data_IF_092308924345
#
_entry.id   IF_092308924345
#
_cell.length_a   1.000
_cell.length_b   1.000
_cell.length_c   1.000
_cell.angle_alpha   90.00
_cell.angle_beta   90.00
_cell.angle_gamma   90.00
#
_symmetry.space_group_name_H-M   'P 1'
#
loop_
_entity.id
_entity.type
_entity.pdbx_description
1 polymer ?
#
# COMPACT_ATOMS: atom_id res chain seq x y z
N UNK A 1 15.47 -0.94 -43.02
CA UNK A 1 14.16 -1.08 -42.74
C UNK A 1 14.21 -1.93 -41.56
N UNK A 2 13.70 -1.09 -40.16
CA UNK A 2 13.69 -2.65 -39.41
C UNK A 2 12.75 -3.02 -39.10
N UNK A 3 12.72 -4.38 -38.84
CA UNK A 3 11.46 -5.23 -38.73
C UNK A 3 11.01 -5.03 -37.04
N UNK A 4 9.66 -4.82 -37.08
CA UNK A 4 8.86 -4.39 -35.90
C UNK A 4 8.29 -5.89 -35.28
N UNK A 5 9.38 -6.38 -34.01
CA UNK A 5 8.78 -7.30 -33.44
C UNK A 5 7.48 -7.62 -33.13
N UNK A 6 6.22 -7.95 -32.91
CA UNK A 6 5.60 -7.80 -31.58
C UNK A 6 5.90 -8.69 -30.82
N UNK A 7 6.56 -8.29 -29.75
CA UNK A 7 6.01 -8.58 -28.56
C UNK A 7 5.07 -8.71 -27.98
N UNK A 8 4.35 -10.14 -27.33
CA UNK A 8 3.43 -9.97 -27.07
C UNK A 8 3.91 -9.61 -25.10
N UNK A 9 2.56 -8.30 -24.95
CA UNK A 9 2.89 -7.59 -23.87
C UNK A 9 2.08 -8.80 -23.19
N UNK A 10 3.10 -9.81 -22.53
CA UNK A 10 2.62 -10.62 -21.47
C UNK A 10 1.82 -9.66 -20.09
N UNK A 11 0.78 -9.79 -19.49
CA UNK A 11 0.54 -9.27 -18.32
C UNK A 11 1.40 -9.33 -17.27
N UNK A 12 1.69 -8.71 -16.66
CA UNK A 12 2.71 -8.54 -15.71
C UNK A 12 2.17 -9.00 -14.51
N UNK A 13 2.42 -10.56 -14.57
CA UNK A 13 2.06 -11.21 -13.00
C UNK A 13 3.37 -10.79 -12.14
N UNK A 14 2.67 -9.38 -11.37
CA UNK A 14 3.48 -8.74 -10.22
C UNK A 14 3.71 -9.62 -9.55
N UNK A 15 5.00 -9.90 -8.80
CA UNK A 15 5.30 -11.63 -7.83
C UNK A 15 4.38 -10.60 -6.85
N UNK A 16 4.13 -11.62 -6.13
CA UNK A 16 3.45 -11.48 -4.97
C UNK A 16 4.15 -11.29 -3.57
N UNK A 17 5.58 -11.13 -3.91
CA UNK A 17 6.22 -10.25 -3.34
C UNK A 17 6.61 -9.34 -3.33
N UNK A 18 6.37 -8.31 -4.60
CA UNK A 18 6.09 -6.94 -4.83
C UNK A 18 4.85 -6.45 -4.20
N UNK A 19 3.74 -7.28 -4.40
CA UNK A 19 2.50 -6.99 -3.94
C UNK A 19 3.11 -6.70 -2.23
N UNK A 20 3.55 -7.70 -1.80
CA UNK A 20 3.64 -7.10 0.03
C UNK A 20 4.41 -6.36 0.79
N UNK A 21 5.58 -5.96 -0.39
CA UNK A 21 6.58 -4.86 -0.31
C UNK A 21 5.93 -3.98 -0.03
N UNK A 22 5.09 -3.30 -1.35
CA UNK A 22 4.53 -2.22 -1.40
C UNK A 22 2.91 -1.90 0.03
N UNK A 23 2.14 -3.24 0.23
CA UNK A 23 1.21 -2.81 1.71
C UNK A 23 2.16 -2.97 2.76
N UNK A 24 3.86 -3.67 2.88
CA UNK A 24 4.31 -3.13 4.01
C UNK A 24 4.82 -1.77 4.29
N UNK A 25 5.27 -1.28 2.83
CA UNK A 25 5.46 0.31 2.51
C UNK A 25 4.53 1.16 2.90
N UNK A 26 3.00 0.82 2.70
CA UNK A 26 1.79 1.99 2.83
C UNK A 26 1.64 1.87 4.45
N UNK A 27 1.86 0.37 4.82
CA UNK A 27 1.43 0.55 6.49
C UNK A 27 2.39 1.61 7.04
N UNK A 28 3.61 1.26 7.21
CA UNK A 28 5.08 1.83 7.79
C UNK A 28 4.53 3.43 7.42
N UNK A 29 4.07 4.09 6.40
CA UNK A 29 3.58 5.20 6.01
C UNK A 29 2.61 5.86 7.21
N UNK A 30 1.65 5.26 7.10
CA UNK A 30 0.30 5.20 7.71
C UNK A 30 0.12 4.94 9.26
N UNK A 31 1.41 4.26 9.38
CA UNK A 31 1.94 4.62 11.03
C UNK A 31 2.67 5.77 11.56
N UNK A 32 3.83 6.24 10.29
CA UNK A 32 4.15 7.51 11.11
C UNK A 32 3.28 8.59 10.98
N UNK A 33 2.32 8.24 10.23
CA UNK A 33 1.49 9.58 9.96
C UNK A 33 0.83 9.71 11.38
N UNK A 34 -0.13 8.64 11.95
CA UNK A 34 -0.98 8.71 12.92
C UNK A 34 0.16 8.83 14.16
N UNK A 35 1.43 8.53 14.29
CA UNK A 35 1.98 8.88 15.55
C UNK A 35 2.50 10.30 14.66
N UNK A 36 2.81 11.34 14.07
CA UNK A 36 3.20 11.95 14.01
C UNK A 36 2.05 13.30 14.47
N UNK A 37 1.07 12.63 13.84
CA UNK A 37 -0.40 13.55 14.31
C UNK A 37 -1.18 13.43 15.73
N UNK A 38 -0.84 12.24 16.17
CA UNK A 38 -1.12 11.71 17.55
C UNK A 38 -0.33 13.19 18.34
N UNK A 39 0.80 13.55 18.13
CA UNK A 39 1.32 14.15 18.78
C UNK A 39 1.42 15.40 18.72
N UNK A 40 0.46 16.19 16.73
CA UNK A 40 0.22 17.80 16.30
C UNK A 40 -0.60 18.58 17.74
N UNK A 41 -1.45 17.83 18.10
CA UNK A 41 -2.28 18.23 19.23
C UNK A 41 -3.62 18.78 18.40
N UNK A 42 -3.82 18.74 16.87
CA UNK A 42 -4.78 19.19 16.26
C UNK A 42 -5.10 18.22 15.43
N UNK A 43 -5.37 16.85 15.39
CA UNK A 43 -5.91 15.78 14.55
C UNK A 43 -7.24 15.86 14.19
N UNK A 44 -7.80 16.21 13.04
CA UNK A 44 -9.26 15.87 12.38
C UNK A 44 -9.14 14.83 13.13
N UNK A 45 -10.47 13.97 13.95
CA UNK A 45 -10.35 12.63 14.54
C UNK A 45 -11.05 11.97 13.30
N UNK A 46 -11.61 12.53 11.87
CA UNK A 46 -12.58 11.46 11.13
C UNK A 46 -11.27 11.34 10.31
N UNK A 47 -10.02 12.11 9.97
CA UNK A 47 -9.07 11.42 9.44
C UNK A 47 -8.44 10.68 9.92
N UNK A 48 -7.61 10.47 10.86
CA UNK A 48 -7.50 9.68 11.94
C UNK A 48 -7.94 8.13 11.59
N UNK A 49 -9.22 8.51 12.34
CA UNK A 49 -10.45 6.67 11.82
C UNK A 49 -10.37 6.33 10.55
N UNK A 50 -10.44 7.36 9.54
CA UNK A 50 -10.36 6.98 8.05
C UNK A 50 -9.31 6.24 7.89
N UNK A 51 -8.01 6.39 8.56
CA UNK A 51 -6.18 5.98 8.55
C UNK A 51 -6.14 4.58 9.29
N UNK A 52 -6.85 4.71 10.20
CA UNK A 52 -6.75 3.26 10.73
C UNK A 52 -8.16 2.24 10.36
N UNK A 53 -8.95 2.68 9.57
CA UNK A 53 -9.93 1.74 9.05
C UNK A 53 -9.08 1.37 7.59
N UNK A 54 -8.28 2.28 6.62
CA UNK A 54 -7.41 1.54 5.76
C UNK A 54 -6.21 1.02 6.13
N UNK A 55 -5.91 0.95 6.99
CA UNK A 55 -4.70 0.33 8.24
C UNK A 55 -5.24 -1.06 7.90
N UNK A 56 -6.11 -0.95 8.93
CA UNK A 56 -6.90 -2.52 8.99
C UNK A 56 -7.15 -3.26 7.65
N UNK A 57 -7.50 -2.52 6.78
CA UNK A 57 -7.40 -3.38 5.49
C UNK A 57 -6.49 -4.07 5.19
N UNK A 58 -5.55 -3.14 4.87
CA UNK A 58 -4.36 -3.30 4.65
C UNK A 58 -3.34 -4.60 5.16
N UNK A 59 -3.56 -4.57 6.51
CA UNK A 59 -3.15 -5.71 7.40
C UNK A 59 -3.65 -6.89 7.36
N UNK A 60 -5.24 -6.54 7.23
CA UNK A 60 -6.13 -8.32 6.64
C UNK A 60 -5.61 -8.42 5.33
N UNK A 61 -5.42 -7.74 4.22
CA UNK A 61 -4.71 -8.11 3.09
C UNK A 61 -3.56 -9.03 3.22
N UNK A 62 -2.74 -8.47 3.32
CA UNK A 62 -1.08 -9.35 4.22
C UNK A 62 -1.53 -10.31 4.86
N UNK A 63 -2.15 -10.22 5.63
CA UNK A 63 -2.48 -11.74 6.09
C UNK A 63 -3.38 -12.90 5.99
N UNK A 64 -3.96 -12.34 4.97
CA UNK A 64 -4.52 -13.11 3.56
C UNK A 64 -3.81 -13.52 2.41
N UNK A 65 -2.27 -13.14 2.63
CA UNK A 65 -1.61 -13.24 1.32
C UNK A 65 -0.88 -14.61 1.45
N UNK A 66 -1.29 -15.36 2.25
CA UNK A 66 -0.30 -16.72 2.19
C UNK A 66 -1.48 -17.91 1.47
#
# INVERSE_FOLDING_TARGET
MIPFWPYPSLPALRPRSIRRKRLQDIDSRMTAFLSQKQASGTPSPRVLDNIKAAKADIQREMAGAD
#
